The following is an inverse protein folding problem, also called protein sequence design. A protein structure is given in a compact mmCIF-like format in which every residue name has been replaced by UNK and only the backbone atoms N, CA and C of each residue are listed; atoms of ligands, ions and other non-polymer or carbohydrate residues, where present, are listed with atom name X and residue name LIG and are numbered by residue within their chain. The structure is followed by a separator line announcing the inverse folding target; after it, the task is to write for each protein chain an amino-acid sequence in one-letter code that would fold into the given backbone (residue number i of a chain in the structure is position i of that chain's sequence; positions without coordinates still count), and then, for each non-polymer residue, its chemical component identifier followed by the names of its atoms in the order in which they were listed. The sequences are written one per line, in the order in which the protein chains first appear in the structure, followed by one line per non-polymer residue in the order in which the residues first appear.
data_IF_766607202563
#
_entry.id   IF_766607202563
#
_cell.length_a   1.000
_cell.length_b   1.000
_cell.length_c   1.000
_cell.angle_alpha   90.00
_cell.angle_beta   90.00
_cell.angle_gamma   90.00
#
_symmetry.space_group_name_H-M   'P 1'
#
loop_
_entity.id
_entity.type
_entity.pdbx_description
1 polymer ?
#
# COMPACT_ATOMS: atom_id res chain seq x y z
N UNK A 1 5.21 -39.83 -14.73
CA UNK A 1 3.66 -39.30 -14.56
C UNK A 1 4.02 -38.38 -13.32
N UNK A 2 4.28 -37.01 -13.83
CA UNK A 2 4.15 -36.04 -12.64
C UNK A 2 2.85 -35.05 -12.92
N UNK A 3 2.13 -34.97 -11.82
CA UNK A 3 1.32 -33.96 -11.96
C UNK A 3 2.16 -32.64 -11.53
N UNK A 4 2.54 -31.92 -12.94
CA UNK A 4 2.78 -30.69 -12.37
C UNK A 4 1.79 -29.98 -12.11
N UNK A 5 1.91 -29.15 -10.50
CA UNK A 5 0.39 -28.78 -10.15
C UNK A 5 0.28 -27.23 -11.35
N UNK A 6 -0.98 -27.66 -12.17
CA UNK A 6 -1.72 -26.23 -12.90
C UNK A 6 -2.55 -25.80 -12.02
N UNK A 7 -2.88 -25.98 -10.94
CA UNK A 7 -3.56 -25.57 -9.90
C UNK A 7 -2.90 -24.07 -8.96
N UNK A 8 -1.81 -24.11 -8.69
CA UNK A 8 -0.93 -23.03 -8.30
C UNK A 8 -0.47 -22.24 -9.55
N UNK A 9 -0.64 -22.90 -10.61
CA UNK A 9 0.01 -21.41 -11.74
C UNK A 9 -1.20 -20.79 -11.94
N UNK A 10 -2.66 -21.81 -11.77
CA UNK A 10 -3.88 -21.07 -11.76
C UNK A 10 -4.46 -19.95 -10.49
N UNK A 11 -4.28 -20.40 -9.62
CA UNK A 11 -4.22 -19.76 -8.37
C UNK A 11 -3.65 -18.44 -8.64
N UNK A 12 -2.10 -18.54 -8.72
CA UNK A 12 -1.43 -17.22 -9.09
C UNK A 12 -1.86 -16.56 -10.39
N UNK A 13 -2.75 -17.00 -11.08
CA UNK A 13 -2.84 -16.03 -12.22
C UNK A 13 -4.09 -15.38 -12.61
N UNK A 14 -4.83 -15.85 -10.96
CA UNK A 14 -6.69 -15.22 -11.29
C UNK A 14 -6.41 -14.71 -10.16
N UNK A 15 -6.00 -14.41 -8.83
CA UNK A 15 -5.57 -14.13 -7.73
C UNK A 15 -6.22 -12.05 -7.84
N UNK A 16 -7.20 -12.01 -7.66
CA UNK A 16 -7.75 -10.62 -7.88
C UNK A 16 -8.14 -10.08 -6.47
N UNK A 17 -7.22 -9.53 -5.53
CA UNK A 17 -7.75 -8.63 -4.33
C UNK A 17 -8.30 -6.97 -4.17
N UNK A 18 -9.41 -6.53 -3.90
CA UNK A 18 -9.72 -6.01 -3.67
C UNK A 18 -10.42 -5.10 -2.85
N UNK A 19 -9.40 -3.58 -2.97
CA UNK A 19 -8.53 -3.04 -1.62
C UNK A 19 -9.41 -1.80 -1.62
N UNK A 20 -9.72 -1.08 -0.33
CA UNK A 20 -9.75 0.08 -0.39
C UNK A 20 -8.60 0.92 0.61
N UNK A 21 -8.02 1.78 -0.03
CA UNK A 21 -6.63 2.27 0.84
C UNK A 21 -6.89 3.73 0.84
N UNK A 22 -6.32 4.55 1.96
CA UNK A 22 -6.13 5.42 2.24
C UNK A 22 -3.99 5.97 2.00
N UNK A 23 -3.91 6.80 1.32
CA UNK A 23 -2.81 7.27 1.31
C UNK A 23 -2.35 8.29 2.49
N UNK A 24 -1.59 8.52 3.44
CA UNK A 24 -1.07 9.14 4.51
C UNK A 24 0.44 10.00 4.62
N UNK A 25 0.18 11.15 4.64
CA UNK A 25 1.23 11.63 4.97
C UNK A 25 0.75 12.81 6.22
N UNK A 26 2.20 11.94 7.10
CA UNK A 26 2.11 12.98 8.33
C UNK A 26 2.27 14.54 8.73
N UNK A 27 1.65 15.10 9.67
CA UNK A 27 1.96 16.53 10.12
C UNK A 27 2.54 16.63 11.15
N UNK A 28 3.99 16.57 11.38
CA UNK A 28 3.99 16.72 12.93
C UNK A 28 4.31 18.04 13.61
N UNK A 29 3.74 19.13 13.27
CA UNK A 29 3.29 20.18 13.83
C UNK A 29 1.59 19.97 14.38
N UNK A 30 0.74 19.51 13.64
CA UNK A 30 -0.44 19.55 14.05
C UNK A 30 -0.94 18.09 15.19
N UNK A 31 0.32 17.12 14.68
CA UNK A 31 -0.12 15.46 15.09
C UNK A 31 -0.79 14.63 14.51
N UNK A 32 -1.29 15.29 13.21
CA UNK A 32 -2.20 14.93 12.39
C UNK A 32 -1.82 14.16 10.91
N UNK A 33 -2.71 13.69 10.57
CA UNK A 33 -2.25 13.37 9.03
C UNK A 33 -2.91 13.88 7.73
N UNK A 34 -2.11 14.19 7.06
CA UNK A 34 -3.33 14.61 5.46
C UNK A 34 -3.57 13.48 5.16
N UNK A 35 -4.62 13.16 4.94
CA UNK A 35 -5.32 11.81 4.21
C UNK A 35 -5.33 11.71 2.75
N UNK A 36 -4.99 11.04 1.89
CA UNK A 36 -5.33 11.05 0.01
C UNK A 36 -5.71 9.57 -0.06
N UNK A 37 -7.06 9.61 -0.65
CA UNK A 37 -7.89 8.61 -1.61
C UNK A 37 -8.83 9.06 -2.76
N UNK A 38 -9.14 8.23 -3.17
CA UNK A 38 -9.85 8.80 -4.14
C UNK A 38 -11.23 8.30 -4.06
N UNK A 39 -11.82 7.61 -3.13
CA UNK A 39 -13.57 6.59 -2.67
C UNK A 39 -13.45 5.45 -3.69
N UNK A 40 -12.69 5.42 -4.36
CA UNK A 40 -12.47 3.95 -5.00
C UNK A 40 -11.56 2.98 -5.16
N UNK A 41 -12.46 1.72 -4.66
CA UNK A 41 -12.04 0.35 -4.95
C UNK A 41 -10.88 -0.01 -5.77
N UNK A 42 -10.18 -0.27 -5.42
CA UNK A 42 -8.68 -0.82 -6.33
C UNK A 42 -8.36 -2.25 -6.64
N UNK A 43 -8.95 -3.13 -7.45
CA UNK A 43 -7.83 -4.24 -7.95
C UNK A 43 -7.04 -4.57 -8.42
N UNK A 44 -6.44 -5.55 -6.93
CA UNK A 44 -4.83 -5.10 -7.42
C UNK A 44 -4.91 -7.45 -7.96
N UNK A 45 -4.00 -7.13 -9.05
CA UNK A 45 -3.86 -8.41 -9.67
C UNK A 45 -2.24 -8.68 -10.52
N UNK A 46 -2.01 -9.83 -10.69
CA UNK A 46 -0.87 -10.19 -11.39
C UNK A 46 -0.51 -9.24 -12.70
N UNK A 47 -1.38 -8.64 -13.10
CA UNK A 47 -0.60 -7.31 -14.35
C UNK A 47 -1.30 -5.52 -13.79
N UNK A 48 -1.40 -5.83 -12.53
CA UNK A 48 -1.90 -4.48 -11.96
C UNK A 48 -1.40 -4.47 -10.15
N UNK A 49 -0.09 -4.56 -10.04
CA UNK A 49 0.30 -4.63 -8.43
C UNK A 49 0.49 -3.59 -7.63
N UNK A 50 0.41 -2.08 -8.39
CA UNK A 50 0.76 -1.08 -7.95
C UNK A 50 -0.58 -0.07 -8.05
N UNK A 51 -0.89 0.55 -6.71
CA UNK A 51 -1.71 1.58 -6.99
C UNK A 51 -1.87 2.75 -6.36
N UNK A 52 -1.69 3.82 -6.70
CA UNK A 52 -1.51 5.13 -5.34
C UNK A 52 -1.72 6.78 -6.13
N UNK A 53 -0.93 7.78 -6.07
CA UNK A 53 -1.10 8.92 -6.67
C UNK A 53 0.33 9.28 -7.19
N UNK A 54 0.18 9.68 -8.70
CA UNK A 54 1.27 10.58 -9.43
C UNK A 54 2.00 11.60 -8.50
N UNK A 55 0.46 12.11 -7.55
CA UNK A 55 0.99 13.70 -7.49
C UNK A 55 0.02 13.75 -6.05
N UNK A 56 0.68 13.31 -5.14
CA UNK A 56 0.04 13.04 -3.46
C UNK A 56 0.19 14.25 -3.35
N UNK A 57 1.53 15.00 -3.28
CA UNK A 57 1.62 16.40 -2.27
C UNK A 57 2.86 16.80 -3.13
N UNK A 58 2.83 18.24 -3.46
CA UNK A 58 3.73 19.17 -4.09
C UNK A 58 4.96 19.09 -3.33
N UNK A 59 6.03 19.05 -3.87
CA UNK A 59 7.44 19.37 -3.17
C UNK A 59 7.38 21.04 -2.48
N UNK A 60 6.90 21.59 -3.12
CA UNK A 60 6.78 23.30 -2.74
C UNK A 60 6.15 23.54 -1.24
N UNK A 61 5.15 22.06 -1.19
CA UNK A 61 3.94 21.85 -0.23
C UNK A 61 4.90 21.29 0.84
N UNK A 62 5.84 20.21 0.54
CA UNK A 62 5.96 19.69 1.29
C UNK A 62 7.39 19.63 2.16
N UNK A 63 8.31 20.39 1.27
CA UNK A 63 9.74 20.93 1.83
C UNK A 63 9.57 22.60 2.50
N UNK A 64 8.34 22.97 2.60
CA UNK A 64 7.89 24.44 4.18
C UNK A 64 7.97 23.51 5.17
N UNK A 65 8.66 24.07 6.16
CA UNK A 65 8.95 23.34 7.20
C UNK A 65 7.66 23.81 7.87
N UNK A 66 6.60 24.71 7.72
CA UNK A 66 5.69 25.34 8.31
C UNK A 66 4.66 24.85 8.21
N UNK A 67 4.86 23.73 6.97
CA UNK A 67 3.21 22.58 6.21
C UNK A 67 3.28 21.35 6.97
N UNK A 68 4.74 21.22 8.03
CA UNK A 68 4.74 20.13 9.05
C UNK A 68 5.36 18.50 8.44
N UNK A 69 5.01 18.40 7.05
CA UNK A 69 5.40 17.45 6.84
C UNK A 69 6.89 16.89 6.49
N UNK A 70 7.98 17.81 6.27
CA UNK A 70 8.99 17.34 6.61
C UNK A 70 9.35 18.74 7.61
N UNK A 71 10.36 18.15 8.55
CA UNK A 71 10.24 19.11 9.94
C UNK A 71 11.78 18.03 10.45
N UNK A 72 13.28 19.03 10.28
CA UNK A 72 14.49 18.36 10.95
C UNK A 72 14.51 17.37 9.54
N UNK A 73 14.35 17.61 8.70
CA UNK A 73 14.79 16.39 7.65
C UNK A 73 14.16 14.87 8.23
N UNK A 74 13.10 15.05 8.92
CA UNK A 74 12.14 13.91 9.12
C UNK A 74 11.13 13.78 8.81
N UNK A 75 10.25 13.02 8.24
CA UNK A 75 9.04 13.05 7.38
C UNK A 75 8.44 11.09 8.02
N UNK A 76 7.36 11.32 7.40
CA UNK A 76 6.31 9.96 7.73
C UNK A 76 5.73 9.85 6.55
N UNK A 77 5.10 8.61 6.48
CA UNK A 77 3.80 8.27 5.20
C UNK A 77 3.14 7.14 5.87
N UNK A 78 2.19 6.69 5.57
CA UNK A 78 1.78 5.78 5.83
C UNK A 78 0.44 5.22 4.94
N UNK A 79 -0.14 4.12 5.37
CA UNK A 79 -1.42 3.76 4.47
C UNK A 79 -2.29 3.12 5.81
N UNK A 80 -4.15 3.24 5.44
CA UNK A 80 -5.04 2.47 6.00
C UNK A 80 -5.57 1.40 4.92
N UNK A 81 -5.25 0.10 5.28
CA UNK A 81 -5.88 -0.87 4.18
C UNK A 81 -6.94 -1.26 5.02
N UNK A 82 -8.34 -1.47 3.60
CA UNK A 82 -8.97 -2.43 3.99
C UNK A 82 -9.44 -3.31 2.85
N UNK A 83 -9.66 -4.64 3.04
CA UNK A 83 -9.92 -5.79 2.21
C UNK A 83 -11.21 -5.92 1.76
N UNK A 84 -11.61 -5.86 0.74
CA UNK A 84 -12.86 -5.81 0.49
C UNK A 84 -12.96 -7.10 -0.08
N UNK A 85 -13.88 -7.94 1.00
CA UNK A 85 -14.54 -9.51 0.62
C UNK A 85 -15.79 -9.37 -0.40
N UNK A 86 -16.06 -10.39 -1.14
CA UNK A 86 -16.99 -9.92 -1.97
C UNK A 86 -17.80 -11.55 -1.16
N UNK A 87 -19.45 -11.73 -1.36
CA UNK A 87 -20.01 -13.26 -1.53
C UNK A 87 -20.54 -13.12 -3.03
N UNK A 88 -20.35 -14.45 -3.35
CA UNK A 88 -20.68 -14.62 -4.31
C UNK A 88 -21.73 -14.54 -5.18
N UNK A 89 -22.61 -13.40 -4.96
CA UNK A 89 -23.15 -12.82 -5.49
C UNK A 89 -22.90 -11.41 -5.85
N UNK A 90 -21.79 -10.81 -5.28
CA UNK A 90 -21.52 -9.29 -5.43
C UNK A 90 -21.65 -8.47 -4.08
N UNK A 91 -22.20 -8.62 -3.48
CA UNK A 91 -22.37 -8.03 -1.71
C UNK A 91 -20.99 -8.10 -0.84
N UNK A 92 -20.53 -7.45 -0.56
CA UNK A 92 -19.69 -6.62 0.65
C UNK A 92 -19.75 -7.59 1.73
N UNK A 93 -18.60 -8.65 2.25
CA UNK A 93 -19.11 -9.35 3.43
C UNK A 93 -18.55 -8.59 4.36
N UNK A 94 -18.72 -7.27 4.87
CA UNK A 94 -18.79 -6.36 5.73
C UNK A 94 -19.58 -6.65 6.79
N UNK A 95 -20.79 -7.49 6.74
CA UNK A 95 -21.33 -7.73 8.08
C UNK A 95 -21.10 -8.29 9.13
N UNK A 96 -20.14 -8.97 9.19
CA UNK A 96 -19.69 -10.05 10.74
C UNK A 96 -18.71 -9.37 11.80
N UNK A 97 -17.77 -8.39 11.17
CA UNK A 97 -17.06 -8.17 12.56
C UNK A 97 -16.89 -6.36 11.60
N UNK A 98 -16.64 -5.37 11.90
CA UNK A 98 -16.06 -4.03 12.10
C UNK A 98 -14.84 -4.33 11.04
N UNK A 99 -14.28 -3.99 9.60
CA UNK A 99 -13.17 -4.16 9.16
C UNK A 99 -12.12 -3.81 10.41
N UNK A 100 -11.10 -4.57 10.73
CA UNK A 100 -10.36 -3.80 11.34
C UNK A 100 -9.27 -3.31 9.96
N UNK A 101 -9.45 -1.84 10.24
CA UNK A 101 -8.21 -0.90 9.62
C UNK A 101 -6.68 -1.11 10.17
N UNK A 102 -6.38 -1.38 9.05
CA UNK A 102 -4.95 -1.52 9.34
C UNK A 102 -3.87 -0.28 8.53
N UNK A 103 -3.78 -0.06 9.66
CA UNK A 103 -2.85 1.56 9.42
C UNK A 103 -1.43 0.40 9.29
N UNK A 104 -0.48 1.26 8.70
CA UNK A 104 1.07 0.95 8.65
C UNK A 104 1.65 2.65 8.44
N UNK A 105 2.97 2.89 9.27
CA UNK A 105 3.36 3.84 9.25
C UNK A 105 4.53 3.46 8.73
N UNK A 106 5.61 4.22 7.70
CA UNK A 106 6.61 4.26 7.35
C UNK A 106 7.38 5.79 7.61
N UNK A 107 8.40 5.75 8.55
CA UNK A 107 9.26 6.87 9.14
C UNK A 107 10.45 6.84 8.42
N UNK A 108 11.21 8.14 7.76
CA UNK A 108 11.97 8.51 7.46
C UNK A 108 12.85 9.74 8.49
N UNK A 109 14.15 9.30 8.31
CA UNK A 109 15.60 9.84 8.72
C UNK A 109 16.23 10.73 7.08
N UNK A 110 16.74 11.81 7.25
CA UNK A 110 17.65 12.16 6.34
C UNK A 110 16.93 12.20 5.15
N UNK A 111 15.69 12.74 4.60
CA UNK A 111 14.95 12.53 3.67
C UNK A 111 15.73 13.27 2.44
N UNK A 112 16.41 14.94 2.72
CA UNK A 112 17.27 15.70 1.66
C UNK A 112 18.41 14.81 1.16
N UNK A 113 18.25 13.84 1.78
CA UNK A 113 19.90 12.54 1.35
C UNK A 113 19.51 11.67 0.40
N UNK A 114 17.97 11.23 0.30
CA UNK A 114 17.61 10.31 -0.89
C UNK A 114 17.83 11.17 -2.22
N UNK A 115 18.66 9.92 -2.86
CA UNK A 115 19.12 10.20 -4.18
C UNK A 115 18.31 9.02 -5.51
N UNK A 116 17.79 8.04 -4.75
CA UNK A 116 17.18 7.07 -6.13
C UNK A 116 15.86 7.82 -6.46
N UNK A 117 15.12 7.39 -7.56
CA UNK A 117 14.12 7.67 -7.88
C UNK A 117 13.09 6.89 -6.55
N UNK A 118 13.04 5.51 -6.39
CA UNK A 118 12.15 4.96 -5.48
C UNK A 118 12.64 4.40 -4.52
N UNK A 119 11.78 4.19 -3.14
CA UNK A 119 12.06 4.17 -1.80
C UNK A 119 11.36 2.67 -1.59
N UNK A 120 11.16 1.87 -1.49
CA UNK A 120 10.20 0.80 -0.55
C UNK A 120 10.13 1.04 1.03
N UNK A 121 9.46 0.96 1.76
CA UNK A 121 9.16 0.23 3.01
C UNK A 121 9.60 -1.45 3.15
N UNK A 122 9.83 -1.59 4.84
CA UNK A 122 9.63 -2.99 4.82
C UNK A 122 8.23 -3.66 4.47
N UNK A 123 7.98 -4.72 4.05
CA UNK A 123 7.02 -5.29 3.87
C UNK A 123 5.68 -5.60 4.79
N UNK A 124 4.40 -5.32 5.22
CA UNK A 124 3.68 -5.28 6.31
C UNK A 124 2.61 -6.64 5.64
N UNK A 125 1.86 -7.26 6.34
CA UNK A 125 0.96 -8.28 6.07
C UNK A 125 -0.15 -8.05 6.79
N UNK A 126 -1.29 -7.48 5.55
CA UNK A 126 -2.61 -7.36 6.32
C UNK A 126 -3.77 -8.44 5.48
N UNK A 127 -4.07 -8.88 6.82
CA UNK A 127 -5.12 -10.94 6.30
C UNK A 127 -3.75 -11.77 5.98
N UNK A 128 -3.33 -11.89 5.01
CA UNK A 128 -2.93 -12.64 4.14
C UNK A 128 -1.93 -12.14 2.85
N UNK A 129 -1.81 -11.04 2.70
CA UNK A 129 -1.93 -10.27 1.93
C UNK A 129 -0.47 -9.35 1.97
N UNK A 130 0.93 -9.56 1.22
CA UNK A 130 2.08 -8.58 1.88
C UNK A 130 1.73 -7.44 0.81
N UNK A 131 2.32 -6.28 1.56
CA UNK A 131 2.30 -4.85 0.91
C UNK A 131 3.59 -4.27 1.44
N UNK A 132 3.52 -3.33 0.48
CA UNK A 132 4.70 -2.05 0.50
C UNK A 132 4.43 -0.81 0.44
N UNK A 133 5.14 0.16 0.82
CA UNK A 133 4.64 1.37 0.02
C UNK A 133 5.45 2.06 -0.44
N UNK A 134 5.56 2.50 -1.67
CA UNK A 134 6.84 2.46 -2.77
C UNK A 134 6.57 4.18 -3.08
N UNK A 135 7.67 4.99 -2.22
CA UNK A 135 7.69 6.20 -2.33
C UNK A 135 8.51 7.08 -3.94
N UNK A 136 8.27 7.55 -4.60
CA UNK A 136 9.07 8.59 -5.36
C UNK A 136 9.15 9.69 -4.66
N UNK A 137 10.57 10.30 -3.93
CA UNK A 137 10.60 11.56 -3.92
C UNK A 137 10.48 13.15 -4.87
N UNK A 138 10.67 12.54 -6.03
CA UNK A 138 10.67 13.40 -7.16
C UNK A 138 10.15 13.00 -8.43
N UNK A 139 9.09 12.55 -7.82
CA UNK A 139 7.74 12.08 -8.97
C UNK A 139 8.25 10.59 -9.30
N UNK A 140 6.64 10.83 -10.01
CA UNK A 140 6.47 8.84 -10.84
C UNK A 140 6.24 9.85 -11.92
N UNK A 141 7.34 9.08 -12.81
CA UNK A 141 7.12 9.87 -14.93
C UNK A 141 7.44 11.43 -14.41
N UNK A 142 7.74 11.86 -16.18
CA UNK A 142 8.41 13.13 -16.17
C UNK A 142 7.53 14.07 -16.12
N UNK A 143 6.01 13.96 -16.13
CA UNK A 143 5.18 15.00 -15.62
C UNK A 143 4.90 15.10 -14.04
N UNK A 144 5.54 14.28 -12.82
CA UNK A 144 5.14 14.47 -11.67
C UNK A 144 6.28 14.94 -10.82
N UNK A 145 7.21 15.17 -11.53
CA UNK A 145 8.75 15.89 -11.10
C UNK A 145 8.53 16.99 -10.17
N UNK A 146 7.51 17.65 -9.96
CA UNK A 146 7.26 18.33 -9.00
C UNK A 146 6.14 18.75 -7.83
N UNK A 147 6.02 17.12 -7.80
CA UNK A 147 5.57 15.80 -6.38
C UNK A 147 5.59 14.87 -5.98
N UNK A 148 5.68 15.09 -4.83
CA UNK A 148 5.67 13.51 -3.98
C UNK A 148 4.82 12.71 -5.11
N UNK A 149 5.15 11.13 -5.05
CA UNK A 149 4.11 10.77 -5.27
C UNK A 149 4.47 9.16 -4.64
N UNK A 150 3.57 8.46 -4.09
CA UNK A 150 3.07 7.43 -3.04
C UNK A 150 2.36 6.49 -3.80
N UNK A 151 2.62 5.26 -3.17
CA UNK A 151 1.87 4.00 -3.80
C UNK A 151 1.44 2.87 -3.03
N UNK A 152 0.76 2.21 -2.77
CA UNK A 152 0.33 0.59 -2.14
C UNK A 152 1.07 -0.31 -3.59
N UNK A 153 1.69 -0.98 -2.71
CA UNK A 153 2.21 -2.19 -3.67
C UNK A 153 1.92 -3.79 -2.84
N UNK A 154 1.42 -4.72 -4.05
CA UNK A 154 1.09 -5.82 -3.55
C UNK A 154 2.55 -6.39 -4.22
N UNK A 155 2.94 -6.96 -2.73
CA UNK A 155 4.57 -7.84 -2.83
C UNK A 155 4.03 -9.45 -2.97
N UNK A 156 3.62 -9.88 -2.33
CA UNK A 156 2.74 -11.46 -2.41
C UNK A 156 1.81 -11.61 -1.80
N UNK A 157 1.15 -13.22 -1.59
CA UNK A 157 -0.02 -13.58 -1.18
C UNK A 157 1.53 -14.78 -0.20
N UNK A 158 0.88 -14.32 1.74
CA UNK A 158 1.26 -15.38 2.45
C UNK A 158 0.73 -16.66 2.64
N UNK A 159 1.44 -17.69 1.92
CA UNK A 159 0.07 -19.45 1.99
C UNK A 159 -0.07 -19.71 3.29
N UNK A 160 -1.11 -19.98 3.99
CA UNK A 160 -1.68 -19.95 5.47
C UNK A 160 -0.81 -21.07 5.56
N UNK A 161 -0.17 -21.53 6.75
CA UNK A 161 0.07 -22.52 6.83
C UNK A 161 -0.48 -23.80 6.73
N UNK A 162 -0.90 -24.95 6.25
CA UNK A 162 -1.73 -25.55 5.65
C UNK A 162 -1.97 -26.81 7.24
N UNK A 163 -2.98 -26.46 7.62
CA UNK A 163 -3.28 -26.92 9.18
C UNK A 163 -4.14 -28.26 8.36
N UNK A 164 -3.54 -28.92 7.86
CA UNK A 164 -4.68 -30.45 7.35
C UNK A 164 -3.02 -31.43 6.93
N UNK A 165 -1.99 -31.60 7.26
CA UNK A 165 -1.24 -32.82 7.55
C UNK A 165 -2.02 -33.94 8.50
N UNK A 166 -3.19 -35.06 7.81
CA UNK A 166 -3.70 -35.46 8.31
C UNK A 166 -2.36 -35.98 9.50
N UNK A 167 -2.82 -37.24 10.59
CA UNK A 167 -2.33 -37.92 11.60
C UNK A 167 -2.07 -39.24 10.95
N UNK A 168 -0.71 -39.10 10.71
CA UNK A 168 -0.51 -40.48 10.84
C UNK A 168 -0.06 -41.50 12.43
#
# INVERSE_FOLDING_TARGET
MYLVTVEDEILTTTLEVNVFFTLLVYDSLEDEYLAVHDGKTKCFHAMKTEWGFENLVSLDTFNVPSNGFLVDDYCAFGVDVFIMKFDGKGEILSSINQPENYKFTWKFKDFSQLRQNRYESNAFTVENYRWKISLYPNGYSQASSEYLSLFLALDSVEELPSRFSSVH
#
